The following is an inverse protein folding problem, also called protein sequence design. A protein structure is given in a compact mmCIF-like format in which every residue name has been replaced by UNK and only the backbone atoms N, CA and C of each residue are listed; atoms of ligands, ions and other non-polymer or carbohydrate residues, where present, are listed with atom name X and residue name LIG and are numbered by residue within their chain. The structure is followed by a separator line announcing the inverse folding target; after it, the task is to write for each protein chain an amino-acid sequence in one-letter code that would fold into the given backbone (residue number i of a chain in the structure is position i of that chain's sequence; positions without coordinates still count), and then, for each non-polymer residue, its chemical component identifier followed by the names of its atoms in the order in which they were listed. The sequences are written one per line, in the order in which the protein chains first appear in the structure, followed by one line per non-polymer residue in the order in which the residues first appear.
data_IF_773062895960
#
_entry.id   IF_773062895960
#
_cell.length_a   1.000
_cell.length_b   1.000
_cell.length_c   1.000
_cell.angle_alpha   90.00
_cell.angle_beta   90.00
_cell.angle_gamma   90.00
#
_symmetry.space_group_name_H-M   'P 1'
#
loop_
_entity.id
_entity.type
_entity.pdbx_description
1 polymer ?
#
# COMPACT_ATOMS: atom_id res chain seq x y z
N UNK A 1 -1.60 -14.49 -0.15
CA UNK A 1 -1.89 -13.05 -0.08
C UNK A 1 -0.47 -12.08 0.00
N UNK A 2 -0.32 -11.47 -1.13
CA UNK A 2 0.65 -10.87 -0.80
C UNK A 2 0.25 -9.36 -0.73
N UNK A 3 0.96 -8.61 0.24
CA UNK A 3 0.19 -7.25 0.65
C UNK A 3 1.62 -6.40 0.43
N UNK A 4 1.32 -5.60 -0.67
CA UNK A 4 2.46 -4.29 -0.97
C UNK A 4 2.12 -3.14 -0.51
N UNK A 5 3.06 -2.29 0.45
CA UNK A 5 3.02 -1.10 1.08
C UNK A 5 3.60 -0.34 0.06
N UNK A 6 3.45 0.86 -0.17
CA UNK A 6 3.80 1.54 -1.57
C UNK A 6 4.18 2.83 -0.67
N UNK A 7 5.42 3.21 0.16
CA UNK A 7 5.32 4.55 1.14
C UNK A 7 5.45 5.80 -0.33
N UNK A 8 5.79 5.41 -1.73
CA UNK A 8 6.00 6.93 -1.94
C UNK A 8 6.00 5.83 -3.17
N UNK A 9 5.27 7.56 -4.29
CA UNK A 9 4.82 7.53 -5.59
C UNK A 9 6.22 8.49 -6.51
N UNK A 10 6.75 7.61 -7.67
CA UNK A 10 7.51 8.87 -8.17
C UNK A 10 7.07 9.78 -9.37
N UNK A 11 6.42 10.67 -9.67
CA UNK A 11 5.81 11.24 -10.92
C UNK A 11 6.96 12.63 -11.12
N UNK A 12 7.38 12.12 -12.37
CA UNK A 12 8.59 12.62 -12.85
C UNK A 12 9.34 13.21 -11.96
N UNK A 13 9.84 14.35 -11.27
CA UNK A 13 11.06 14.91 -10.83
C UNK A 13 10.41 14.68 -9.06
N UNK A 14 8.80 14.65 -9.26
CA UNK A 14 7.88 15.06 -7.68
C UNK A 14 8.13 13.63 -6.74
N UNK A 15 8.60 12.92 -6.10
CA UNK A 15 8.09 12.00 -4.67
C UNK A 15 6.79 12.45 -4.05
N UNK A 16 5.90 11.59 -4.43
CA UNK A 16 4.66 11.77 -3.33
C UNK A 16 4.77 10.63 -2.60
N UNK A 17 4.18 11.32 -1.28
CA UNK A 17 4.16 10.44 0.25
C UNK A 17 3.55 11.23 1.60
N UNK A 18 3.46 10.53 2.87
CA UNK A 18 2.88 11.26 3.51
C UNK A 18 3.95 12.43 4.24
N UNK A 19 5.15 12.37 3.91
CA UNK A 19 6.25 13.24 3.67
C UNK A 19 6.90 13.48 3.01
N UNK A 20 7.91 15.08 2.69
CA UNK A 20 8.41 15.03 1.59
C UNK A 20 10.04 14.40 1.67
N UNK A 21 10.14 13.70 2.58
CA UNK A 21 11.47 12.76 2.59
C UNK A 21 10.99 11.27 2.58
N UNK A 22 11.74 10.90 0.99
CA UNK A 22 11.66 9.41 1.16
C UNK A 22 11.98 7.99 2.09
N UNK A 23 12.69 8.48 2.90
CA UNK A 23 13.36 7.55 3.83
C UNK A 23 12.33 7.54 5.05
N UNK A 24 12.08 9.01 5.11
CA UNK A 24 10.96 9.19 6.35
C UNK A 24 9.54 7.82 6.30
N UNK A 25 9.29 7.99 5.14
CA UNK A 25 8.00 7.40 4.48
C UNK A 25 8.00 5.94 4.34
N UNK A 26 9.23 5.47 3.91
CA UNK A 26 9.55 4.37 4.03
C UNK A 26 9.77 3.78 5.17
N UNK A 27 10.07 4.50 6.44
CA UNK A 27 10.34 3.94 7.56
C UNK A 27 9.09 4.02 8.44
N UNK A 28 8.39 5.05 8.36
CA UNK A 28 6.49 4.94 8.89
C UNK A 28 6.43 3.93 8.62
N UNK A 29 6.10 3.47 7.15
CA UNK A 29 5.33 2.08 6.10
C UNK A 29 5.93 0.61 7.09
N UNK A 30 7.49 0.90 7.28
CA UNK A 30 8.24 -0.19 7.35
C UNK A 30 7.42 -0.83 9.30
N UNK A 31 7.45 0.20 10.02
CA UNK A 31 6.78 -0.01 11.45
C UNK A 31 5.15 -0.15 11.54
N UNK A 32 4.51 0.02 10.29
CA UNK A 32 3.23 0.00 9.89
C UNK A 32 3.23 -1.58 9.75
N UNK A 33 3.80 -2.07 8.43
CA UNK A 33 3.72 -3.45 8.18
C UNK A 33 4.28 -4.00 9.19
N UNK A 34 5.09 -4.29 9.80
CA UNK A 34 5.42 -5.44 10.99
C UNK A 34 4.54 -5.48 11.89
N UNK A 35 3.58 -4.49 12.17
CA UNK A 35 2.39 -4.60 13.16
C UNK A 35 1.31 -5.92 12.55
N UNK A 36 1.20 -5.22 10.84
CA UNK A 36 0.29 -5.41 9.92
C UNK A 36 0.28 -6.70 9.91
N UNK A 37 1.30 -7.20 9.76
CA UNK A 37 1.71 -8.69 9.71
C UNK A 37 1.64 -9.49 10.76
N UNK A 38 1.48 -9.28 12.05
CA UNK A 38 1.62 -9.62 13.30
C UNK A 38 -0.11 -9.90 13.11
N UNK A 39 -1.00 -9.24 12.68
CA UNK A 39 -2.01 -9.04 13.13
C UNK A 39 -3.01 -9.90 11.91
N UNK A 40 -2.49 -9.97 10.50
CA UNK A 40 -3.12 -10.98 9.48
C UNK A 40 -2.81 -12.13 9.82
N UNK A 41 -1.43 -12.39 10.44
CA UNK A 41 -1.33 -13.98 10.85
C UNK A 41 -0.96 -14.62 9.18
N UNK A 42 -0.67 -16.13 9.87
CA UNK A 42 -0.58 -17.37 8.72
C UNK A 42 -1.38 -16.86 7.36
N UNK A 43 -0.89 -16.99 6.40
CA UNK A 43 -1.79 -16.84 5.03
C UNK A 43 -1.18 -15.54 4.23
N UNK A 44 -1.20 -14.41 5.10
CA UNK A 44 -0.69 -13.13 4.46
C UNK A 44 1.09 -12.97 4.61
N UNK A 45 1.18 -12.06 3.36
CA UNK A 45 2.64 -12.02 3.69
C UNK A 45 3.08 -9.94 3.26
N UNK A 46 3.26 -9.50 4.29
CA UNK A 46 3.48 -7.73 3.91
C UNK A 46 4.87 -7.52 3.17
N UNK A 47 4.79 -6.85 2.58
CA UNK A 47 6.30 -6.19 1.72
C UNK A 47 5.96 -4.97 1.99
N UNK A 48 7.21 -3.84 2.49
CA UNK A 48 7.30 -2.61 1.73
C UNK A 48 8.11 -2.50 0.92
N UNK A 49 7.75 -1.39 -0.32
CA UNK A 49 8.29 -1.08 -1.42
C UNK A 49 9.86 -0.75 -0.97
N UNK A 50 10.86 -0.95 -1.22
CA UNK A 50 11.99 -0.01 -1.18
C UNK A 50 12.55 0.62 -2.28
N UNK A 51 12.08 0.53 -3.41
CA UNK A 51 12.34 1.50 -4.48
C UNK A 51 12.00 2.86 -4.01
N UNK A 52 13.01 3.91 -4.98
CA UNK A 52 12.79 5.44 -4.92
C UNK A 52 11.15 5.90 -5.47
N UNK A 53 10.07 5.13 -4.98
CA UNK A 53 9.11 5.71 -6.15
C UNK A 53 8.51 3.87 -6.76
N UNK A 54 7.61 3.51 -6.64
CA UNK A 54 6.92 2.42 -6.78
C UNK A 54 6.36 2.86 -8.50
N UNK A 55 6.53 1.76 -9.34
CA UNK A 55 6.47 1.94 -11.04
C UNK A 55 4.90 1.24 -10.73
N UNK A 56 4.11 1.71 -10.34
CA UNK A 56 2.86 1.00 -10.22
C UNK A 56 1.75 0.73 -11.67
N UNK A 57 2.52 1.27 -12.67
CA UNK A 57 2.07 1.66 -13.82
C UNK A 57 2.87 0.27 -14.96
N UNK A 58 3.55 -0.37 -14.57
CA UNK A 58 4.52 -1.34 -14.90
C UNK A 58 4.63 -2.73 -14.12
N UNK A 59 4.23 -2.48 -12.94
CA UNK A 59 3.62 -3.62 -11.98
C UNK A 59 2.34 -4.60 -12.92
N UNK A 60 2.92 -6.25 -12.75
CA UNK A 60 2.26 -7.05 -13.14
C UNK A 60 0.47 -7.06 -13.39
N UNK A 61 0.11 -7.05 -14.15
CA UNK A 61 -1.59 -7.07 -14.62
C UNK A 61 -1.76 -8.52 -14.60
N UNK A 62 -2.88 -8.38 -13.26
CA UNK A 62 -3.28 -10.08 -13.03
C UNK A 62 -3.02 -10.53 -11.84
N UNK A 63 -2.24 -9.96 -11.09
CA UNK A 63 -2.25 -10.81 -9.65
C UNK A 63 -3.29 -10.81 -8.46
N UNK A 64 -4.16 -11.45 -8.85
CA UNK A 64 -5.70 -12.13 -7.43
C UNK A 64 -4.38 -11.94 -6.58
N UNK A 65 -3.53 -12.38 -6.29
CA UNK A 65 -3.12 -12.72 -4.96
C UNK A 65 -2.41 -11.56 -4.44
N UNK A 66 -2.34 -9.82 -5.21
CA UNK A 66 -1.51 -9.07 -4.29
C UNK A 66 -2.45 -7.56 -4.24
N UNK A 67 -2.24 -7.39 -3.00
CA UNK A 67 -3.21 -6.09 -2.81
C UNK A 67 -2.07 -5.36 -2.61
N UNK A 68 -2.39 -3.96 -3.07
CA UNK A 68 -1.33 -2.97 -2.98
C UNK A 68 -2.03 -1.62 -1.57
N UNK A 69 -1.26 -1.24 -1.13
CA UNK A 69 -1.65 -0.53 0.53
C UNK A 69 -0.89 0.87 0.02
N UNK A 70 -1.69 1.89 -0.27
CA UNK A 70 -1.43 3.23 -0.49
C UNK A 70 -1.18 4.52 0.45
N UNK A 71 -0.23 4.96 1.10
CA UNK A 71 -0.60 6.39 1.70
C UNK A 71 -1.22 7.29 1.17
N UNK A 72 -2.34 8.43 1.41
CA UNK A 72 -3.62 8.79 0.85
C UNK A 72 -3.04 9.50 -0.03
N UNK A 73 -1.98 10.78 0.07
CA UNK A 73 -1.76 11.08 -0.93
C UNK A 73 -1.10 10.61 -2.44
N UNK A 74 -0.33 9.14 -2.43
CA UNK A 74 -0.38 8.42 -2.90
C UNK A 74 -1.66 7.96 -4.08
N UNK A 75 -2.19 7.38 -3.21
CA UNK A 75 -3.93 7.18 -3.92
C UNK A 75 -4.48 7.97 -5.01
N UNK A 76 -4.32 9.23 -4.16
CA UNK A 76 -4.76 10.38 -4.79
C UNK A 76 -4.41 10.93 -6.01
N UNK A 77 -3.16 10.41 -6.27
CA UNK A 77 -2.58 10.71 -7.46
C UNK A 77 -2.29 9.43 -8.46
N UNK A 78 -3.31 8.87 -8.28
CA UNK A 78 -3.42 7.50 -9.30
C UNK A 78 -4.30 8.10 -10.31
N UNK A 79 -4.34 7.08 -11.69
CA UNK A 79 -5.30 7.29 -12.86
C UNK A 79 -5.92 6.61 -12.65
N UNK A 80 -7.76 6.63 -13.09
CA UNK A 80 -8.29 5.89 -13.29
C UNK A 80 -8.18 3.94 -13.87
N UNK A 81 -7.14 4.32 -14.77
CA UNK A 81 -6.68 2.86 -15.46
C UNK A 81 -6.10 2.23 -14.58
N UNK A 82 -5.23 2.59 -13.53
CA UNK A 82 -4.81 2.00 -12.08
C UNK A 82 -5.25 1.45 -11.54
N UNK A 83 -6.66 2.17 -11.43
CA UNK A 83 -7.86 1.19 -10.56
C UNK A 83 -8.44 0.34 -11.07
N UNK A 84 -8.62 -0.08 -12.25
CA UNK A 84 -9.28 -0.66 -13.27
C UNK A 84 -8.10 -2.15 -12.99
N UNK A 85 -7.49 -2.22 -12.83
CA UNK A 85 -6.14 -3.65 -13.12
C UNK A 85 -5.56 -4.07 -11.70
N UNK A 86 -5.45 -3.04 -10.74
CA UNK A 86 -5.39 -3.43 -9.70
C UNK A 86 -5.99 -3.57 -8.64
N UNK A 87 -6.13 -4.18 -7.83
CA UNK A 87 -6.70 -4.70 -6.07
C UNK A 87 -5.39 -3.27 -4.77
N UNK A 88 -6.49 -2.09 -4.75
CA UNK A 88 -5.77 -1.17 -4.40
C UNK A 88 -6.59 -0.69 -3.06
N UNK A 89 -6.13 -0.58 -1.99
CA UNK A 89 -6.65 0.10 -0.42
C UNK A 89 -6.35 1.47 -0.36
N UNK A 90 -6.49 2.11 0.12
CA UNK A 90 -6.25 3.60 0.45
C UNK A 90 -6.09 3.48 1.75
N UNK A 91 -4.61 3.78 2.33
CA UNK A 91 -4.35 3.94 3.67
C UNK A 91 -4.38 5.22 4.14
N UNK A 92 -4.77 5.85 5.20
CA UNK A 92 -5.11 7.01 6.49
C UNK A 92 -3.82 7.25 6.89
N UNK A 93 -3.16 8.84 5.89
CA UNK A 93 -2.26 8.96 7.03
C UNK A 93 -1.88 8.60 8.54
N UNK A 94 -3.42 9.36 9.13
CA UNK A 94 -3.18 8.97 10.35
C UNK A 94 -2.91 7.53 10.91
N UNK A 95 -3.77 6.56 10.06
CA UNK A 95 -3.45 5.21 10.24
C UNK A 95 -1.94 4.76 10.21
N UNK A 96 -1.04 5.25 9.63
CA UNK A 96 0.20 5.13 9.22
C UNK A 96 1.08 5.55 10.93
N UNK A 97 0.17 6.93 11.30
CA UNK A 97 0.73 7.53 12.07
C UNK A 97 0.97 6.80 13.53
N UNK A 98 -0.09 6.59 13.73
CA UNK A 98 -1.13 5.99 15.06
C UNK A 98 -0.62 4.46 14.61
N UNK A 99 -0.46 3.60 13.91
CA UNK A 99 -0.02 2.22 13.10
C UNK A 99 -1.71 1.62 13.47
N UNK A 100 -2.68 2.39 13.22
CA UNK A 100 -3.93 1.97 13.24
C UNK A 100 -3.99 0.72 12.04
N UNK A 101 -4.21 -0.80 12.27
CA UNK A 101 -4.45 -1.12 11.19
C UNK A 101 -5.88 -2.11 10.99
N UNK A 102 -6.52 -1.92 12.27
CA UNK A 102 -7.83 -2.97 12.06
C UNK A 102 -8.84 -2.62 10.78
N UNK A 103 -8.84 -1.33 9.92
CA UNK A 103 -9.61 -0.97 8.82
C UNK A 103 -9.37 -1.64 7.62
N UNK A 104 -7.42 -2.24 7.10
CA UNK A 104 -6.88 -2.99 6.25
C UNK A 104 -6.93 -4.26 6.58
N UNK A 105 -7.19 -4.97 8.01
CA UNK A 105 -7.12 -6.02 8.48
C UNK A 105 -8.18 -6.66 8.39
N UNK A 106 -9.38 -5.55 8.61
CA UNK A 106 -10.85 -5.98 8.04
C UNK A 106 -11.18 -6.18 6.27
N UNK A 107 -10.65 -5.15 5.60
CA UNK A 107 -10.81 -5.22 4.09
C UNK A 107 -10.17 -6.09 3.25
N UNK A 108 -8.46 -6.74 4.31
CA UNK A 108 -8.10 -7.96 3.75
C UNK A 108 -8.37 -9.55 3.98
N UNK A 109 -9.19 -9.57 5.20
CA UNK A 109 -9.79 -10.96 5.27
C UNK A 109 -11.09 -11.12 5.38
N UNK A 110 -11.81 -9.65 4.57
CA UNK A 110 -13.12 -9.93 4.46
C UNK A 110 -13.19 -10.58 2.94
N UNK A 111 -14.08 -12.17 2.90
CA UNK A 111 -14.06 -12.48 1.44
C UNK A 111 -13.99 -11.64 0.19
N UNK A 112 -13.20 -11.09 -0.15
CA UNK A 112 -13.61 -10.53 -1.67
C UNK A 112 -14.70 -11.18 -2.53
N UNK A 113 -15.76 -10.49 -2.42
CA UNK A 113 -17.24 -10.88 -2.98
C UNK A 113 -16.88 -10.60 -4.40
N UNK A 114 -16.25 -11.18 -5.67
CA UNK A 114 -16.41 -10.73 -7.10
C UNK A 114 -18.01 -10.65 -7.47
N UNK A 115 -18.56 -9.06 -7.52
CA UNK A 115 -19.69 -9.20 -8.15
C UNK A 115 -19.62 -9.24 -9.96
#
# INVERSE_FOLDING_TARGET
MEVWLVPSLQLGDRIVGLTSDPAANQALMLRYAKRLQARLGIGFQVYVDDSRGYDLLNAPEYDTNTCWVLASEVYAALTTSIFAHHHIIQLADQAVILKATADIEQQLKAPTTPN
#
